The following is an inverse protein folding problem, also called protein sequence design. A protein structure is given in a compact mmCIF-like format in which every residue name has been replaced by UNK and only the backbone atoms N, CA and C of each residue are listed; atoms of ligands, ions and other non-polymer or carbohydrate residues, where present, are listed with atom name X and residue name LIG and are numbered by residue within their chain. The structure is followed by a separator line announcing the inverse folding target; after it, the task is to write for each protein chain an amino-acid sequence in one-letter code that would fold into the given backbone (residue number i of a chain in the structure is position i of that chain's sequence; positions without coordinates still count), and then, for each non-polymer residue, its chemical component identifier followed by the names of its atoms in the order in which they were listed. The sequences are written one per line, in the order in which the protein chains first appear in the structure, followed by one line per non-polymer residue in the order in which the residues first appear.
data_IF_714346880742
#
_entry.id   IF_714346880742
#
_cell.length_a   1.000
_cell.length_b   1.000
_cell.length_c   1.000
_cell.angle_alpha   90.00
_cell.angle_beta   90.00
_cell.angle_gamma   90.00
#
_symmetry.space_group_name_H-M   'P 1'
#
loop_
_entity.id
_entity.type
_entity.pdbx_description
1 polymer ?
#
# COMPACT_ATOMS: atom_id res chain seq x y z
N UNK A 1 19.58 4.87 -2.57
CA UNK A 1 18.18 4.68 -2.34
C UNK A 1 17.82 3.88 -1.33
N UNK A 2 16.65 4.35 -0.32
CA UNK A 2 16.05 3.48 -0.01
C UNK A 2 14.68 3.38 -0.63
N UNK A 3 14.00 1.78 -0.04
CA UNK A 3 12.75 1.38 -0.69
C UNK A 3 11.76 2.69 -1.19
N UNK A 4 11.78 3.03 -0.58
CA UNK A 4 10.45 4.65 -0.29
C UNK A 4 10.80 5.23 -2.01
N UNK A 5 12.13 6.00 -2.21
CA UNK A 5 12.29 6.21 -3.08
C UNK A 5 12.57 5.56 -4.78
N UNK A 6 12.96 4.30 -4.59
CA UNK A 6 12.98 2.91 -5.34
C UNK A 6 11.41 3.27 -5.74
N UNK A 7 10.26 3.22 -5.03
CA UNK A 7 9.11 2.54 -5.41
C UNK A 7 8.19 3.85 -6.20
N UNK A 8 8.63 5.07 -5.58
CA UNK A 8 8.65 6.51 -5.93
C UNK A 8 8.80 6.17 -7.47
N UNK A 9 10.35 6.30 -7.71
CA UNK A 9 10.56 6.40 -8.97
C UNK A 9 9.75 5.32 -10.05
N UNK A 10 9.72 4.41 -10.13
CA UNK A 10 8.98 3.35 -10.25
C UNK A 10 7.45 3.62 -10.77
N UNK A 11 6.56 4.06 -9.99
CA UNK A 11 5.68 4.70 -10.36
C UNK A 11 5.74 6.05 -11.08
N UNK A 12 6.76 6.84 -11.42
CA UNK A 12 6.96 8.14 -12.37
C UNK A 12 7.66 7.42 -13.32
N UNK A 13 8.82 6.76 -13.02
CA UNK A 13 8.89 6.32 -14.80
C UNK A 13 7.86 5.26 -15.51
N UNK A 14 6.72 5.43 -15.05
CA UNK A 14 6.01 5.05 -15.54
C UNK A 14 4.34 5.42 -15.80
N UNK A 15 4.89 7.10 -15.91
CA UNK A 15 3.77 8.02 -16.36
C UNK A 15 2.54 8.15 -14.90
N UNK A 16 2.71 7.60 -14.10
CA UNK A 16 1.27 7.24 -12.91
C UNK A 16 0.28 8.10 -12.64
N UNK A 17 1.13 9.56 -12.74
CA UNK A 17 0.41 10.76 -12.78
C UNK A 17 -0.92 11.13 -13.79
N UNK A 18 -0.31 10.63 -14.93
CA UNK A 18 -1.46 10.76 -16.06
C UNK A 18 -2.40 10.15 -16.52
N UNK A 19 -1.70 8.27 -15.96
CA UNK A 19 -2.04 7.19 -16.17
C UNK A 19 -2.81 6.53 -15.33
N UNK A 20 -2.58 7.03 -13.88
CA UNK A 20 -3.31 6.41 -12.40
C UNK A 20 -4.55 6.74 -12.46
N UNK A 21 -5.16 6.30 -11.58
CA UNK A 21 -6.58 6.87 -11.42
C UNK A 21 -6.89 6.11 -9.54
N UNK A 22 -7.23 7.41 -8.44
CA UNK A 22 -7.42 6.80 -7.00
C UNK A 22 -8.31 5.95 -6.91
N UNK A 23 -9.29 5.96 -7.89
CA UNK A 23 -10.51 4.75 -7.34
C UNK A 23 -9.95 3.63 -7.56
N UNK A 24 -8.92 3.28 -8.52
CA UNK A 24 -8.53 2.40 -9.13
C UNK A 24 -7.73 2.02 -8.38
N UNK A 25 -6.50 2.36 -7.70
CA UNK A 25 -5.38 2.29 -6.55
C UNK A 25 -5.78 2.14 -5.39
N UNK A 26 -6.80 2.31 -5.27
CA UNK A 26 -8.19 2.33 -4.07
C UNK A 26 -8.61 0.72 -3.92
N UNK A 27 -9.17 0.37 -5.22
CA UNK A 27 -9.11 -0.76 -5.26
C UNK A 27 -8.44 -2.31 -5.12
N UNK A 28 -6.94 -1.62 -6.31
CA UNK A 28 -5.70 -2.64 -5.93
C UNK A 28 -5.56 -2.42 -4.52
N UNK A 29 -5.52 -1.40 -3.38
CA UNK A 29 -5.19 -1.65 -2.05
C UNK A 29 -6.15 -2.67 -0.91
N UNK A 30 -7.35 -2.66 -1.85
CA UNK A 30 -8.05 -3.77 -1.31
C UNK A 30 -8.20 -5.29 -1.88
N UNK A 31 -7.39 -5.64 -3.04
CA UNK A 31 -7.08 -6.64 -3.31
C UNK A 31 -6.00 -7.37 -2.77
N UNK A 32 -4.99 -6.22 -2.61
CA UNK A 32 -4.04 -6.72 -2.04
C UNK A 32 -4.03 -7.01 -0.06
N UNK A 33 -4.75 -5.83 0.43
CA UNK A 33 -5.40 -6.62 1.85
C UNK A 33 -6.15 -8.11 1.94
N UNK A 34 -6.51 -8.05 0.59
CA UNK A 34 -7.60 -9.31 0.55
C UNK A 34 -6.36 -10.25 0.43
N UNK A 35 -5.49 -10.42 0.39
CA UNK A 35 -4.41 -11.61 -0.31
C UNK A 35 -3.41 -11.33 1.07
N UNK A 36 -3.73 -10.39 1.84
CA UNK A 36 -2.78 -10.53 3.23
C UNK A 36 -3.85 -11.19 4.47
N UNK A 37 -4.93 -10.81 4.30
CA UNK A 37 -6.14 -11.85 4.90
C UNK A 37 -6.00 -13.22 4.54
N UNK A 38 -5.77 -13.06 3.49
CA UNK A 38 -5.67 -14.90 2.94
C UNK A 38 -4.29 -16.11 3.57
N UNK A 39 -3.58 -14.45 3.58
CA UNK A 39 -1.96 -15.17 4.08
C UNK A 39 -2.74 -15.73 5.85
N UNK A 40 -2.38 -14.73 6.22
CA UNK A 40 -3.11 -15.02 7.78
C UNK A 40 -3.52 -15.88 7.72
N UNK A 41 -5.38 -15.65 7.25
CA UNK A 41 -6.10 -17.12 7.42
C UNK A 41 -5.59 -18.57 7.61
N UNK A 42 -4.69 -18.30 6.37
CA UNK A 42 -3.74 -19.81 5.57
C UNK A 42 -2.92 -19.94 6.69
N UNK A 43 -2.02 -19.35 7.37
CA UNK A 43 -0.76 -19.48 8.09
C UNK A 43 0.09 -19.35 6.77
N UNK A 44 0.35 -18.74 6.21
CA UNK A 44 0.89 -18.51 4.75
C UNK A 44 1.76 -17.62 4.74
N UNK A 45 3.12 -17.47 5.76
CA UNK A 45 4.05 -16.71 5.79
C UNK A 45 4.58 -15.81 4.55
N UNK A 46 4.82 -16.72 3.30
CA UNK A 46 5.20 -15.99 2.78
C UNK A 46 4.31 -15.18 1.63
N UNK A 47 2.89 -15.55 1.67
CA UNK A 47 2.16 -14.79 0.95
C UNK A 47 2.00 -13.54 2.30
N UNK A 48 2.00 -13.67 2.93
CA UNK A 48 1.67 -12.67 4.32
C UNK A 48 3.01 -11.83 4.30
N UNK A 49 4.20 -12.21 3.99
CA UNK A 49 5.01 -10.96 3.91
C UNK A 49 4.83 -9.80 2.46
N UNK A 50 4.88 -10.87 1.16
CA UNK A 50 4.93 -10.27 -0.03
C UNK A 50 3.41 -9.09 0.27
N UNK A 51 2.05 -9.48 0.31
CA UNK A 51 1.14 -8.68 0.76
C UNK A 51 1.28 -7.87 1.55
N UNK A 52 1.70 -7.77 2.67
CA UNK A 52 1.84 -6.62 3.53
C UNK A 52 3.23 -5.70 2.25
N UNK A 53 4.04 -5.94 2.01
CA UNK A 53 4.89 -5.17 0.28
C UNK A 53 4.23 -4.51 -0.23
N UNK A 54 2.93 -5.17 -0.81
CA UNK A 54 1.94 -4.92 -2.00
C UNK A 54 1.22 -4.24 -1.67
N UNK A 55 0.78 -4.20 -0.21
CA UNK A 55 -0.20 -3.19 0.58
C UNK A 55 1.15 -1.89 0.60
N UNK A 56 1.70 -1.87 0.83
CA UNK A 56 3.02 -0.54 1.46
C UNK A 56 3.07 0.06 -0.38
N UNK A 57 3.75 -1.12 -1.20
CA UNK A 57 3.63 -0.29 -3.00
C UNK A 57 2.65 0.73 -3.17
N UNK A 58 1.64 -0.19 -3.48
CA UNK A 58 -0.15 0.68 -3.39
C UNK A 58 -0.28 2.01 -3.20
N UNK A 59 0.20 2.06 -1.52
CA UNK A 59 -0.03 3.30 -0.77
C UNK A 59 1.27 4.40 -1.09
N UNK A 60 2.32 3.77 -1.49
CA UNK A 60 3.16 4.78 -2.14
C UNK A 60 2.27 5.44 -3.74
N UNK A 61 1.68 4.68 -4.18
CA UNK A 61 0.83 5.50 -5.82
C UNK A 61 -0.25 6.01 -5.45
N UNK A 62 -0.65 5.84 -4.05
CA UNK A 62 -2.37 6.85 -4.10
C UNK A 62 -1.12 8.12 -2.95
N UNK A 63 -0.55 7.91 -2.78
CA UNK A 63 0.11 8.83 -1.91
C UNK A 63 0.97 10.03 -3.04
N UNK A 64 1.02 9.19 -4.25
CA UNK A 64 1.87 10.34 -5.40
C UNK A 64 0.81 11.02 -6.36
N UNK A 65 -0.44 10.06 -5.99
CA UNK A 65 -1.75 10.91 -6.65
C UNK A 65 -2.31 11.72 -6.26
N UNK A 66 -2.03 12.00 -4.82
CA UNK A 66 -3.10 13.10 -3.75
C UNK A 66 -2.20 14.25 -4.07
N UNK A 67 -0.50 13.61 -4.28
CA UNK A 67 0.40 14.71 -3.95
C UNK A 67 1.17 15.43 -2.86
N UNK A 68 1.23 14.26 -2.24
CA UNK A 68 1.00 14.09 -0.83
C UNK A 68 2.82 13.55 -0.75
N UNK A 69 3.28 13.87 0.63
CA UNK A 69 4.79 13.51 1.01
C UNK A 69 4.62 12.05 1.25
N UNK A 70 5.22 11.05 0.82
CA UNK A 70 5.30 9.78 0.83
C UNK A 70 5.98 9.55 2.19
N UNK A 71 7.31 10.33 2.32
CA UNK A 71 7.73 10.02 3.69
C UNK A 71 6.75 9.99 5.37
N UNK A 72 6.31 11.42 5.17
CA UNK A 72 5.46 11.89 6.48
C UNK A 72 4.64 10.86 6.62
N UNK A 73 3.88 10.11 5.22
CA UNK A 73 3.25 8.86 5.51
C UNK A 73 3.64 7.41 6.22
N UNK A 74 4.64 7.30 5.79
CA UNK A 74 5.59 6.31 6.38
C UNK A 74 5.94 6.44 7.41
N UNK A 75 6.53 7.86 8.01
CA UNK A 75 7.04 8.07 9.37
C UNK A 75 6.22 7.77 10.31
N UNK A 76 4.54 8.19 10.11
CA UNK A 76 3.82 7.86 11.42
C UNK A 76 3.71 8.71 12.33
N UNK A 77 2.80 8.20 13.35
CA UNK A 77 2.35 9.23 14.43
C UNK A 77 2.87 8.39 16.01
N UNK A 78 3.73 7.43 15.97
CA UNK A 78 3.95 6.59 17.15
C UNK A 78 3.23 5.50 17.20
N UNK A 79 3.13 4.38 17.91
CA UNK A 79 1.83 3.62 17.98
C UNK A 79 1.55 3.56 19.39
N UNK A 80 -0.02 3.47 19.65
CA UNK A 80 -0.57 3.72 20.91
C UNK A 80 -1.02 1.76 21.73
N UNK A 81 -0.24 2.07 22.70
CA UNK A 81 -0.82 0.44 23.56
C UNK A 81 -0.59 -0.43 22.77
N UNK A 82 -0.58 -1.89 23.40
CA UNK A 82 -0.10 -3.06 23.33
C UNK A 82 -2.16 -4.04 22.39
N UNK A 83 -1.77 -3.23 20.61
CA UNK A 83 -2.81 -3.59 20.00
C UNK A 83 -2.52 -5.08 19.81
N UNK A 84 -3.55 -6.44 19.64
CA UNK A 84 -3.79 -7.40 18.80
C UNK A 84 -3.80 -7.33 17.19
N UNK A 85 -3.03 -8.17 16.96
CA UNK A 85 -3.18 -8.50 15.46
C UNK A 85 -4.47 -8.21 14.70
N UNK A 86 -5.67 -8.86 15.43
CA UNK A 86 -7.31 -8.65 15.17
C UNK A 86 -7.90 -7.38 15.00
N UNK A 87 -7.24 -6.50 16.35
CA UNK A 87 -7.44 -4.96 15.96
C UNK A 87 -6.87 -4.16 15.01
N UNK A 88 -5.52 -4.48 14.41
CA UNK A 88 -5.08 -4.33 13.69
C UNK A 88 -5.63 -4.15 12.17
N UNK A 89 -5.80 -5.41 11.74
CA UNK A 89 -6.67 -6.00 10.80
C UNK A 89 -7.74 -5.54 11.01
N UNK A 90 -8.67 -4.76 11.67
CA UNK A 90 -9.92 -4.38 11.54
C UNK A 90 -10.01 -2.72 11.14
N UNK A 91 -8.66 -2.19 11.76
CA UNK A 91 -8.25 -0.53 11.58
C UNK A 91 -7.49 -0.68 10.22
N UNK A 92 -6.78 -1.37 9.51
CA UNK A 92 -6.75 -1.77 8.46
C UNK A 92 -7.96 -1.82 7.63
N UNK A 93 -8.29 -2.12 7.56
CA UNK A 93 -10.25 -2.57 7.02
C UNK A 93 -10.65 -1.32 7.33
N UNK A 94 -11.22 -1.03 7.98
CA UNK A 94 -11.98 0.92 8.30
C UNK A 94 -10.90 2.21 7.51
N UNK A 95 -9.72 1.93 7.09
CA UNK A 95 -8.80 3.07 6.77
C UNK A 95 -8.76 2.79 5.14
N UNK A 96 -9.10 1.21 4.39
CA UNK A 96 -8.93 1.34 3.28
C UNK A 96 -10.21 1.42 2.79
N UNK A 97 -11.60 1.62 3.66
CA UNK A 97 -12.53 1.64 3.44
C UNK A 97 -12.78 2.94 3.06
N UNK A 98 -12.11 3.32 3.73
CA UNK A 98 -12.46 5.58 4.26
C UNK A 98 -11.97 5.85 2.67
N UNK A 99 -10.56 5.47 2.74
CA UNK A 99 -9.66 5.72 1.36
C UNK A 99 -10.48 5.69 -0.38
N UNK A 100 -11.03 4.23 -0.03
CA UNK A 100 -12.07 3.81 -1.31
C UNK A 100 -13.04 4.67 -1.37
N UNK A 101 -14.07 5.20 -0.19
CA UNK A 101 -15.32 6.27 -0.38
C UNK A 101 -14.84 7.64 -0.55
N UNK A 102 -13.48 7.97 -0.60
CA UNK A 102 -12.92 9.67 -0.54
C UNK A 102 -12.41 9.63 -2.09
N UNK A 103 -12.28 8.43 -2.74
CA UNK A 103 -11.26 8.08 -4.01
C UNK A 103 -12.51 9.38 -5.25
N UNK A 104 -13.64 9.05 -4.53
CA UNK A 104 -14.71 10.37 -5.47
C UNK A 104 -14.57 11.43 -5.35
N UNK A 105 -14.33 12.12 -4.09
CA UNK A 105 -14.70 13.21 -3.85
C UNK A 105 -13.38 13.96 -3.56
N UNK A 106 -12.57 15.14 -3.63
CA UNK A 106 -11.42 15.29 -3.60
C UNK A 106 -11.08 16.00 -2.21
N UNK A 107 -11.13 14.98 -1.29
CA UNK A 107 -10.82 15.53 0.49
C UNK A 107 -9.76 15.00 1.11
N UNK A 108 -9.05 16.34 0.46
CA UNK A 108 -7.14 15.74 0.30
C UNK A 108 -7.03 15.58 1.67
N UNK A 109 -7.21 16.24 2.64
CA UNK A 109 -6.48 16.07 4.18
C UNK A 109 -7.05 14.73 4.64
N UNK A 110 -8.74 14.39 5.24
CA UNK A 110 -9.11 12.99 5.33
C UNK A 110 -8.61 11.96 4.86
N UNK A 111 -7.91 12.30 3.28
CA UNK A 111 -7.54 11.06 2.63
C UNK A 111 -6.30 10.51 3.21
N UNK A 112 -5.18 11.39 3.33
CA UNK A 112 -4.26 11.08 3.91
C UNK A 112 -3.96 11.03 5.06
N UNK A 113 -4.79 11.43 5.86
CA UNK A 113 -4.96 10.90 7.30
C UNK A 113 -4.96 9.16 7.53
N UNK A 114 -5.79 8.56 6.68
CA UNK A 114 -6.24 6.95 6.61
C UNK A 114 -5.40 6.56 5.85
N UNK A 115 -4.14 7.05 4.92
CA UNK A 115 -2.75 6.33 4.11
C UNK A 115 -2.06 6.18 5.91
N UNK A 116 -1.71 7.08 6.60
CA UNK A 116 -0.78 7.42 7.36
C UNK A 116 -1.34 5.69 8.58
N UNK A 117 -2.41 5.82 8.65
CA UNK A 117 -3.01 4.54 9.72
C UNK A 117 -2.82 3.05 9.04
N UNK A 118 -2.77 3.20 7.15
CA UNK A 118 -2.43 2.20 6.72
C UNK A 118 -1.56 1.99 6.84
N UNK A 119 -0.43 2.61 6.92
CA UNK A 119 1.22 2.28 7.59
C UNK A 119 0.74 1.70 8.53
N UNK A 120 0.29 2.32 9.68
CA UNK A 120 1.18 1.71 11.08
C UNK A 120 0.47 1.01 11.17
N UNK A 121 -0.81 0.46 10.35
CA UNK A 121 -1.43 -0.89 11.07
C UNK A 121 -0.58 -2.14 10.28
N UNK A 122 -0.15 -1.87 9.34
CA UNK A 122 0.93 -3.19 8.22
C UNK A 122 2.08 -3.09 9.10
N UNK A 123 2.48 -2.21 9.53
CA UNK A 123 3.93 -1.87 9.90
C UNK A 123 3.45 -2.86 11.78
N UNK A 124 2.48 -2.49 12.53
CA UNK A 124 1.69 -3.36 13.44
C UNK A 124 1.51 -4.51 13.36
N UNK A 125 1.03 -4.76 12.57
CA UNK A 125 0.79 -6.37 12.06
C UNK A 125 2.38 -7.17 11.86
N UNK A 126 2.92 -6.41 11.05
CA UNK A 126 4.58 -7.20 10.73
C UNK A 126 5.34 -7.25 12.23
N UNK A 127 5.40 -6.68 12.72
CA UNK A 127 6.26 -6.57 14.33
C UNK A 127 5.57 -7.55 15.03
N UNK A 128 4.07 -7.40 15.30
CA UNK A 128 2.92 -8.66 16.01
C UNK A 128 3.12 -9.97 15.48
N UNK A 129 3.65 -10.33 14.11
CA UNK A 129 3.63 -11.26 13.52
C UNK A 129 5.50 -11.63 13.38
N UNK A 130 5.81 -11.48 14.00
CA UNK A 130 7.64 -11.44 13.93
C UNK A 130 8.42 -11.08 12.50
N UNK A 131 7.66 -10.53 11.38
CA UNK A 131 8.32 -9.97 10.58
C UNK A 131 9.03 -8.22 10.46
N UNK A 132 10.08 -8.33 9.47
CA UNK A 132 10.22 -6.87 9.33
C UNK A 132 9.62 -6.28 8.64
N UNK A 133 9.28 -5.15 8.32
CA UNK A 133 8.36 -4.27 7.63
C UNK A 133 8.69 -4.11 6.48
N UNK A 134 10.35 -3.36 6.78
CA UNK A 134 11.07 -2.90 5.66
C UNK A 134 11.52 -4.04 4.76
N UNK A 135 11.90 -5.11 4.90
CA UNK A 135 11.82 -6.42 4.74
C UNK A 135 10.96 -6.48 3.40
N UNK A 136 9.48 -6.91 4.19
CA UNK A 136 8.58 -6.92 3.17
C UNK A 136 8.52 -5.87 2.17
N UNK A 137 8.69 -4.84 2.35
CA UNK A 137 8.56 -3.85 1.52
C UNK A 137 9.73 -3.93 0.25
N UNK A 138 10.96 -3.97 0.74
CA UNK A 138 11.96 -4.18 -0.17
C UNK A 138 11.70 -5.73 -1.01
N UNK A 139 11.18 -6.99 -0.54
CA UNK A 139 10.68 -7.56 -1.28
C UNK A 139 9.76 -7.65 -2.41
N UNK A 140 8.54 -6.72 -2.07
CA UNK A 140 7.53 -6.02 -3.23
C UNK A 140 8.27 -5.20 -3.87
N UNK A 141 9.11 -4.41 -3.43
CA UNK A 141 9.45 -3.94 -4.63
C UNK A 141 10.45 -4.21 -5.59
N UNK A 142 11.51 -5.71 -5.21
CA UNK A 142 11.77 -6.25 -6.15
C UNK A 142 11.21 -7.25 -7.24
N UNK A 143 9.99 -7.73 -6.70
CA UNK A 143 9.05 -7.97 -7.56
C UNK A 143 8.95 -6.97 -8.66
N UNK A 144 8.34 -5.91 -8.09
CA UNK A 144 8.03 -4.84 -9.16
C UNK A 144 8.80 -4.27 -10.39
N UNK A 145 10.19 -3.93 -9.80
CA UNK A 145 11.35 -2.93 -10.34
C UNK A 145 11.44 -3.17 -11.93
N UNK A 146 11.26 -4.58 -12.05
CA UNK A 146 11.69 -4.34 -13.79
C UNK A 146 10.19 -4.84 -14.30
N UNK A 147 9.25 -5.08 -13.97
CA UNK A 147 7.93 -4.76 -14.15
C UNK A 147 7.54 -3.85 -15.35
N UNK A 148 7.37 -4.24 -16.86
CA UNK A 148 7.12 -3.13 -18.09
C UNK A 148 5.62 -3.33 -17.88
N UNK A 149 4.56 -2.76 -18.28
CA UNK A 149 3.50 -2.23 -19.03
C UNK A 149 3.38 -0.55 -18.73
N UNK A 150 1.78 -0.37 -18.75
CA UNK A 150 1.22 0.85 -19.09
C UNK A 150 -0.26 1.19 -18.82
N UNK A 151 -0.61 2.25 -18.20
CA UNK A 151 -1.64 2.44 -17.40
C UNK A 151 -2.84 2.05 -18.45
N UNK A 152 -3.75 1.98 -18.22
CA UNK A 152 -5.18 1.39 -19.32
C UNK A 152 -6.27 1.91 -18.45
N UNK A 153 -7.04 2.53 -18.89
CA UNK A 153 -8.53 3.12 -17.59
C UNK A 153 -7.93 3.39 -15.88
N UNK A 154 -6.66 3.99 -15.83
CA UNK A 154 -6.62 3.82 -14.34
C UNK A 154 -5.74 2.64 -13.65
N UNK A 155 -5.85 1.33 -14.31
CA UNK A 155 -4.59 0.23 -13.94
C UNK A 155 -3.66 0.17 -14.44
N UNK A 156 -2.47 0.01 -14.07
CA UNK A 156 -1.31 -0.75 -14.75
C UNK A 156 -0.99 -2.05 -15.21
N UNK A 157 -1.43 -2.18 -16.41
CA UNK A 157 -1.42 -3.22 -17.38
C UNK A 157 0.00 -3.63 -17.68
N UNK A 158 0.85 -4.93 -17.80
CA UNK A 158 2.22 -5.09 -17.50
C UNK A 158 1.78 -5.53 -19.22
N UNK A 159 3.43 -5.34 -19.53
CA UNK A 159 3.56 -5.64 -20.77
C UNK A 159 3.09 -7.10 -21.31
N UNK A 160 3.33 -7.92 -20.66
CA UNK A 160 2.92 -9.11 -21.29
C UNK A 160 1.47 -9.67 -21.00
N UNK A 161 0.52 -8.84 -20.25
CA UNK A 161 -0.67 -9.28 -20.41
C UNK A 161 -1.71 -8.29 -21.06
N UNK A 162 -0.55 -7.14 -22.56
CA UNK A 162 -1.19 -6.10 -23.40
C UNK A 162 -1.52 -6.63 -24.49
#
# INVERSE_FOLDING_TARGET
MNTIEKVKQWFIDRDLENGGRLDKQSLKLIEEFGELCAGYLKKNEKLTKDSIGDCAVVIVGLALLIKEDVHKIFEGLNPAEEVDVMKCFKGLNLNICAILSYSDRRYNGIFRYNLVFAVEYLKSISNILGYDFEECFELAYQEIKDRKGRWIDGTFVKEEDL
#
